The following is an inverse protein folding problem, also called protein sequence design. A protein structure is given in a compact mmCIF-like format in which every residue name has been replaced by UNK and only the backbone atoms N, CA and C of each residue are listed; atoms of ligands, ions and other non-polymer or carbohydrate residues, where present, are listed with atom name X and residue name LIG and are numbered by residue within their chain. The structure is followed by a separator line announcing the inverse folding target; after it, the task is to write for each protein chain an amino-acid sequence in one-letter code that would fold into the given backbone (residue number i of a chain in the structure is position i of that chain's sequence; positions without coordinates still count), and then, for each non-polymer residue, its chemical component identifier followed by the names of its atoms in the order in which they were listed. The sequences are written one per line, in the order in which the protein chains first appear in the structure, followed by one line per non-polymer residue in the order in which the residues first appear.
data_IF_823374349670
#
_entry.id   IF_823374349670
#
_cell.length_a   1.000
_cell.length_b   1.000
_cell.length_c   1.000
_cell.angle_alpha   90.00
_cell.angle_beta   90.00
_cell.angle_gamma   90.00
#
_symmetry.space_group_name_H-M   'P 1'
#
loop_
_entity.id
_entity.type
_entity.pdbx_description
1 polymer ?
#
# COMPACT_ATOMS: atom_id res chain seq x y z
N UNK A 1 -10.12 23.00 2.61
CA UNK A 1 -10.48 24.41 3.56
C UNK A 1 -9.74 25.91 2.96
N UNK A 2 -8.99 25.65 2.30
CA UNK A 2 -8.83 26.91 1.36
C UNK A 2 -9.04 26.25 0.06
N UNK A 3 -9.47 27.51 -0.81
CA UNK A 3 -10.49 27.49 -1.73
C UNK A 3 -9.08 27.29 -3.27
N UNK A 4 -9.40 26.07 -3.68
CA UNK A 4 -8.32 25.73 -4.91
C UNK A 4 -8.72 26.26 -6.28
N UNK A 5 -7.82 27.51 -6.37
CA UNK A 5 -8.46 28.71 -7.28
C UNK A 5 -8.55 27.92 -8.82
N UNK A 6 -9.56 27.67 -10.04
CA UNK A 6 -10.11 27.64 -10.64
C UNK A 6 -9.26 28.40 -11.75
N UNK A 7 -8.22 27.26 -12.95
CA UNK A 7 -7.32 28.02 -14.08
C UNK A 7 -6.61 28.78 -13.13
N UNK A 8 -5.82 28.13 -12.19
CA UNK A 8 -4.44 28.87 -11.61
C UNK A 8 -3.64 27.27 -12.42
N UNK A 9 -2.64 27.83 -12.55
CA UNK A 9 -1.27 27.60 -13.10
C UNK A 9 -0.73 26.80 -11.74
N UNK A 10 -0.52 27.03 -10.70
CA UNK A 10 -0.16 26.55 -9.67
C UNK A 10 -1.42 25.75 -8.40
N UNK A 11 -0.69 24.79 -8.08
CA UNK A 11 -1.76 23.96 -6.98
C UNK A 11 -0.90 24.14 -5.55
N UNK A 12 -1.75 24.15 -4.48
CA UNK A 12 -1.07 24.26 -3.12
C UNK A 12 -2.18 23.54 -2.23
N UNK A 13 -1.72 22.27 -2.03
CA UNK A 13 -2.62 22.06 -0.63
C UNK A 13 -1.96 21.28 0.42
N UNK A 14 -2.61 20.82 1.63
CA UNK A 14 -2.05 19.76 2.32
C UNK A 14 -2.76 18.77 2.79
N UNK A 15 -2.31 18.06 3.45
CA UNK A 15 -2.79 16.84 4.60
C UNK A 15 -2.40 16.60 5.92
N UNK A 16 -2.76 15.88 7.49
CA UNK A 16 -2.32 15.63 7.95
C UNK A 16 -3.44 14.81 8.81
N UNK A 17 -2.74 13.54 9.05
CA UNK A 17 -3.46 12.60 9.56
C UNK A 17 -2.59 11.67 10.83
N UNK A 18 -3.44 11.67 11.95
CA UNK A 18 -3.51 10.85 12.99
C UNK A 18 -3.76 10.11 13.09
N UNK A 19 -3.26 8.72 13.34
CA UNK A 19 -3.69 7.36 13.71
C UNK A 19 -3.40 6.83 14.91
N UNK A 20 -4.45 6.80 16.15
CA UNK A 20 -4.26 5.94 17.54
C UNK A 20 -5.07 4.65 17.25
N UNK A 21 -4.08 3.52 17.68
CA UNK A 21 -4.34 2.51 18.33
C UNK A 21 -3.56 1.83 19.30
N UNK A 22 -4.93 1.03 19.82
CA UNK A 22 -4.54 -0.29 21.03
C UNK A 22 -4.77 -1.19 20.64
N UNK A 23 -4.07 -2.19 21.86
CA UNK A 23 -4.51 -3.27 21.44
C UNK A 23 -5.14 -3.80 23.35
N UNK A 24 -5.80 -4.77 23.87
CA UNK A 24 -5.60 -5.57 25.12
C UNK A 24 -4.26 -6.79 24.85
N UNK A 25 -4.27 -6.89 25.98
CA UNK A 25 -3.46 -8.14 26.03
C UNK A 25 -4.37 -9.54 25.07
N UNK A 26 -3.53 -10.65 24.62
CA UNK A 26 -3.91 -11.14 23.80
C UNK A 26 -3.11 -12.47 24.04
N UNK A 27 -3.86 -14.29 24.24
CA UNK A 27 -3.01 -15.08 24.37
C UNK A 27 -1.78 -15.77 23.36
N UNK A 28 -0.80 -15.63 23.55
CA UNK A 28 0.40 -16.03 23.03
C UNK A 28 1.66 -16.67 23.52
N UNK A 29 1.61 -18.50 23.36
CA UNK A 29 2.45 -19.56 23.59
C UNK A 29 3.98 -18.79 23.79
N UNK A 30 4.58 -17.83 23.06
CA UNK A 30 5.71 -17.80 22.82
C UNK A 30 6.08 -16.29 21.65
N UNK A 31 6.94 -15.85 21.92
CA UNK A 31 7.25 -13.90 21.30
C UNK A 31 8.38 -14.49 21.28
N UNK A 32 8.96 -14.01 19.36
CA UNK A 32 9.95 -13.74 19.23
C UNK A 32 10.73 -12.00 19.04
N UNK A 33 11.79 -11.99 18.43
CA UNK A 33 12.28 -10.52 18.32
C UNK A 33 10.91 -9.84 17.36
N UNK A 34 10.57 -10.34 16.23
CA UNK A 34 9.50 -9.94 15.14
C UNK A 34 8.73 -9.89 15.27
N UNK A 35 7.89 -10.04 17.09
CA UNK A 35 6.57 -10.19 17.44
C UNK A 35 5.73 -8.84 17.35
N UNK A 36 4.42 -9.17 17.03
CA UNK A 36 3.56 -8.04 17.99
C UNK A 36 3.39 -8.44 19.73
N UNK A 37 3.87 -7.67 20.44
CA UNK A 37 3.65 -7.70 21.59
C UNK A 37 1.78 -8.07 21.87
N UNK A 38 2.35 -9.28 23.15
CA UNK A 38 1.03 -9.99 23.36
C UNK A 38 0.25 -9.10 24.76
N UNK A 39 1.15 -8.37 25.24
CA UNK A 39 0.84 -7.07 26.36
C UNK A 39 -0.03 -5.79 26.01
N UNK A 40 -0.53 -5.60 26.50
CA UNK A 40 -1.47 -4.20 26.24
C UNK A 40 -0.30 -3.05 25.76
N UNK A 41 -0.81 -2.71 24.15
CA UNK A 41 -0.38 -1.87 23.54
C UNK A 41 -0.78 -0.76 23.49
N UNK A 42 -0.34 0.67 23.04
CA UNK A 42 -1.10 1.79 22.41
C UNK A 42 0.20 2.54 21.11
N UNK A 43 -0.02 2.83 20.37
CA UNK A 43 0.98 3.52 19.54
C UNK A 43 -0.43 5.03 19.03
N UNK A 44 0.47 5.88 18.49
CA UNK A 44 -0.01 6.93 17.70
C UNK A 44 0.84 7.11 16.62
N UNK A 45 0.64 7.12 15.71
CA UNK A 45 1.31 7.75 13.77
C UNK A 45 0.96 9.09 13.60
N UNK A 46 1.41 9.46 12.88
CA UNK A 46 1.30 10.96 11.88
C UNK A 46 2.17 10.61 10.97
N UNK A 47 1.11 11.49 9.60
CA UNK A 47 1.87 11.44 8.12
C UNK A 47 1.23 13.11 7.79
N UNK A 48 2.09 13.94 8.06
CA UNK A 48 1.83 15.39 7.58
C UNK A 48 2.39 15.64 5.62
N UNK A 49 1.70 16.06 4.74
CA UNK A 49 2.13 16.10 3.38
C UNK A 49 1.93 17.42 2.94
N UNK A 50 2.50 17.93 2.21
CA UNK A 50 2.58 19.34 1.47
C UNK A 50 2.55 19.24 -0.02
N UNK A 51 1.31 19.58 -0.45
CA UNK A 51 1.43 19.15 -2.07
C UNK A 51 1.23 20.39 -2.72
N UNK A 52 2.69 20.43 -3.87
CA UNK A 52 2.66 21.19 -4.64
C UNK A 52 2.72 21.15 -6.02
N UNK A 53 2.08 22.29 -6.99
CA UNK A 53 2.48 21.67 -8.61
C UNK A 53 2.53 22.85 -9.29
N UNK A 54 3.35 22.97 -10.06
CA UNK A 54 2.99 23.76 -11.55
C UNK A 54 2.83 23.41 -12.86
N UNK A 55 1.92 24.11 -13.33
CA UNK A 55 1.51 23.74 -14.92
C UNK A 55 2.48 24.28 -16.04
N UNK A 56 3.36 24.26 -16.28
CA UNK A 56 4.25 24.55 -16.78
C UNK A 56 3.53 24.71 -18.71
N UNK A 57 2.86 24.26 -19.26
CA UNK A 57 2.09 24.27 -20.33
C UNK A 57 0.25 23.38 -20.27
N UNK A 58 0.14 23.35 -21.43
CA UNK A 58 -1.20 22.94 -21.51
C UNK A 58 -1.32 21.03 -21.66
N UNK A 59 -0.21 20.24 -21.74
CA UNK A 59 0.02 18.90 -21.47
C UNK A 59 1.68 18.35 -20.82
N UNK A 60 2.16 19.47 -20.11
CA UNK A 60 2.99 19.58 -18.92
C UNK A 60 2.75 20.14 -17.92
N UNK A 61 3.49 19.21 -16.93
CA UNK A 61 3.09 19.61 -15.50
C UNK A 61 4.37 19.39 -14.42
N UNK A 62 4.54 19.80 -13.26
CA UNK A 62 5.78 19.69 -12.26
C UNK A 62 4.91 19.25 -10.94
N UNK A 63 5.12 18.29 -10.37
CA UNK A 63 4.88 17.89 -9.29
C UNK A 63 5.60 17.59 -8.12
N UNK A 64 5.14 18.60 -6.73
CA UNK A 64 6.45 18.41 -5.55
C UNK A 64 5.68 18.17 -4.67
N UNK A 65 5.66 17.11 -3.58
CA UNK A 65 5.36 17.40 -2.12
C UNK A 65 6.44 16.78 -1.19
N UNK A 66 6.25 17.92 -0.21
CA UNK A 66 6.85 17.37 1.14
C UNK A 66 6.72 16.99 2.24
N UNK A 67 6.80 15.84 2.94
CA UNK A 67 6.27 14.78 3.90
C UNK A 67 7.15 15.02 4.89
N UNK A 68 6.67 14.84 6.30
CA UNK A 68 6.84 14.44 7.56
C UNK A 68 6.21 12.91 8.20
N UNK A 69 6.56 11.85 8.41
CA UNK A 69 6.22 11.02 8.94
C UNK A 69 6.93 11.00 10.48
N UNK A 70 6.13 10.37 11.21
CA UNK A 70 6.43 9.95 12.68
C UNK A 70 5.79 9.54 13.45
N UNK A 71 5.90 9.23 15.03
CA UNK A 71 5.28 8.48 16.16
C UNK A 71 5.78 7.11 15.42
N UNK A 72 4.84 5.83 16.13
CA UNK A 72 5.19 4.83 16.29
C UNK A 72 3.83 4.09 15.95
N UNK A 73 4.11 2.56 15.53
CA UNK A 73 2.99 1.64 15.36
C UNK A 73 2.79 0.74 16.75
N UNK A 74 1.80 -0.32 16.69
CA UNK A 74 2.40 -1.16 17.47
C UNK A 74 3.02 -2.43 17.38
N UNK A 75 3.86 -2.49 18.39
CA UNK A 75 5.14 -3.14 18.19
C UNK A 75 6.33 -2.58 17.05
N UNK A 76 5.87 -1.43 17.18
CA UNK A 76 6.82 -0.53 15.70
C UNK A 76 6.71 -1.60 14.70
N UNK A 77 5.79 -1.71 14.19
CA UNK A 77 5.18 -2.24 13.04
C UNK A 77 5.59 -3.65 12.80
N UNK A 78 5.83 -4.67 13.74
CA UNK A 78 5.94 -5.68 13.84
C UNK A 78 5.23 -6.72 13.48
N UNK A 79 5.37 -8.22 13.23
CA UNK A 79 4.67 -9.20 13.66
C UNK A 79 2.73 -8.69 13.30
N UNK A 80 2.91 -9.00 12.29
CA UNK A 80 1.86 -9.14 11.66
C UNK A 80 2.47 -9.09 10.29
N UNK A 81 1.51 -9.69 9.04
CA UNK A 81 1.75 -9.52 7.58
C UNK A 81 1.12 -8.52 7.08
N UNK A 82 -0.15 -8.41 7.45
CA UNK A 82 -0.96 -7.52 6.70
C UNK A 82 -0.72 -6.15 8.26
N UNK A 83 -0.06 -4.93 8.14
CA UNK A 83 0.06 -4.32 9.21
C UNK A 83 -1.31 -2.84 9.31
N UNK A 84 -1.77 -2.93 10.81
CA UNK A 84 -2.88 -2.30 11.17
C UNK A 84 -2.36 -1.03 10.48
N UNK A 85 -1.68 -0.04 10.27
CA UNK A 85 -1.77 1.21 9.95
C UNK A 85 -0.68 1.49 9.34
N UNK A 86 -1.60 1.84 7.73
CA UNK A 86 0.02 2.36 6.40
C UNK A 86 0.43 3.49 6.80
N UNK A 87 0.09 4.38 7.53
CA UNK A 87 0.86 5.94 7.77
C UNK A 87 1.91 5.44 8.86
N UNK A 88 2.40 4.67 8.68
CA UNK A 88 4.20 4.62 9.64
C UNK A 88 5.05 4.22 8.63
N UNK A 89 6.08 4.85 9.01
CA UNK A 89 7.54 4.90 8.93
C UNK A 89 8.20 3.24 9.75
N UNK A 90 8.41 2.23 9.03
CA UNK A 90 8.62 1.15 9.42
C UNK A 90 10.18 0.72 10.58
N UNK A 91 11.08 1.87 9.49
CA UNK A 91 12.39 1.98 10.11
C UNK A 91 12.34 3.03 11.18
N UNK A 92 12.78 2.37 12.69
CA UNK A 92 12.17 3.30 13.63
C UNK A 92 13.62 4.32 13.35
N UNK A 93 14.85 4.04 12.83
CA UNK A 93 15.81 4.85 12.61
C UNK A 93 16.11 6.06 11.76
N UNK A 94 14.96 6.02 11.36
CA UNK A 94 14.87 7.29 10.22
C UNK A 94 14.27 8.85 10.99
N UNK A 95 15.17 10.07 10.51
CA UNK A 95 14.94 11.30 11.16
C UNK A 95 13.12 11.43 11.08
N UNK A 96 12.97 12.09 11.67
CA UNK A 96 11.18 12.52 11.47
C UNK A 96 11.30 14.03 10.83
N UNK A 97 12.54 14.17 10.04
CA UNK A 97 12.53 15.29 9.06
C UNK A 97 11.64 15.53 8.32
N UNK A 98 11.39 16.88 7.65
CA UNK A 98 10.71 16.71 6.63
C UNK A 98 11.86 16.61 5.41
N UNK A 99 11.03 15.52 4.36
CA UNK A 99 11.72 14.61 3.62
C UNK A 99 10.78 15.06 2.08
N UNK A 100 11.20 14.45 1.07
CA UNK A 100 10.99 14.81 -0.22
C UNK A 100 10.43 13.51 -0.82
N UNK A 101 8.87 13.41 -0.25
CA UNK A 101 7.71 12.55 -1.19
C UNK A 101 7.73 12.01 -2.52
N UNK A 102 6.66 12.96 -2.93
CA UNK A 102 7.29 13.17 -4.50
C UNK A 102 8.19 14.16 -5.03
N UNK A 103 8.59 14.53 -6.00
CA UNK A 103 8.69 15.36 -7.10
C UNK A 103 8.96 14.51 -8.86
N UNK A 104 8.19 15.02 -9.47
CA UNK A 104 7.58 14.16 -10.75
C UNK A 104 7.63 15.05 -11.74
N UNK A 105 8.05 14.96 -12.86
CA UNK A 105 7.26 15.68 -14.21
C UNK A 105 6.13 14.57 -14.81
N UNK A 106 4.87 15.19 -14.84
CA UNK A 106 3.96 14.50 -15.79
C UNK A 106 3.73 15.57 -17.16
N UNK A 107 3.81 14.89 -18.31
CA UNK A 107 3.80 14.79 -19.44
C UNK A 107 2.09 13.95 -20.47
N UNK A 108 1.10 14.85 -20.71
CA UNK A 108 0.31 14.17 -21.74
C UNK A 108 0.25 14.72 -23.43
N UNK A 109 0.22 13.61 -23.85
CA UNK A 109 0.20 13.80 -25.31
C UNK A 109 -1.35 13.11 -25.80
N UNK A 110 -1.53 14.43 -26.61
CA UNK A 110 -2.74 13.96 -26.86
C UNK A 110 -3.26 13.21 -28.06
N UNK A 111 -4.10 11.92 -27.86
CA UNK A 111 -4.19 11.18 -29.02
C UNK A 111 -5.77 11.17 -29.49
N UNK A 112 -6.49 12.10 -28.98
CA UNK A 112 -7.83 12.76 -29.38
C UNK A 112 -8.13 13.81 -29.69
N UNK A 113 -8.95 14.57 -30.08
CA UNK A 113 -9.29 15.94 -29.55
C UNK A 113 -10.93 16.12 -28.49
N UNK A 114 -11.55 14.65 -28.70
CA UNK A 114 -12.30 14.99 -27.32
C UNK A 114 -11.78 14.98 -26.15
N UNK A 115 -12.26 15.73 -25.03
CA UNK A 115 -11.60 15.65 -23.67
C UNK A 115 -12.90 15.34 -22.99
N UNK A 116 -12.18 14.40 -21.59
CA UNK A 116 -12.96 14.78 -20.37
C UNK A 116 -12.90 15.42 -19.38
N UNK A 117 -14.12 16.04 -18.12
CA UNK A 117 -13.42 16.40 -17.25
C UNK A 117 -12.19 15.82 -16.15
N UNK A 118 -11.47 16.20 -15.86
CA UNK A 118 -10.50 15.93 -14.24
C UNK A 118 -10.49 16.58 -13.45
N UNK A 119 -10.82 15.90 -12.77
CA UNK A 119 -10.66 16.47 -10.95
C UNK A 119 -8.93 16.96 -10.92
N UNK A 120 -8.79 18.37 -10.49
CA UNK A 120 -7.34 18.57 -10.13
C UNK A 120 -7.27 18.15 -8.81
N UNK A 121 -5.97 17.40 -8.52
CA UNK A 121 -5.50 16.82 -7.69
C UNK A 121 -3.77 16.96 -7.31
N UNK A 122 -3.67 16.76 -6.43
CA UNK A 122 -2.04 16.73 -6.20
C UNK A 122 -1.24 15.64 -6.79
N UNK A 123 -2.39 14.88 -7.57
CA UNK A 123 -1.53 13.66 -8.95
C UNK A 123 -1.67 14.28 -10.77
N UNK A 124 -2.46 15.36 -10.31
CA UNK A 124 -2.53 16.03 -11.65
C UNK A 124 -3.52 17.51 -11.51
N UNK A 125 -3.06 18.44 -12.66
CA UNK A 125 -3.58 20.16 -12.32
C UNK A 125 -4.28 20.25 -13.45
N UNK A 126 -4.55 19.82 -14.52
CA UNK A 126 -5.32 19.63 -15.40
C UNK A 126 -7.00 19.52 -15.18
N UNK A 127 -7.19 20.43 -15.54
CA UNK A 127 -9.03 20.63 -15.51
C UNK A 127 -9.69 19.79 -16.50
N UNK A 128 -8.89 19.10 -17.74
CA UNK A 128 -9.17 18.58 -18.53
C UNK A 128 -8.24 17.62 -18.67
N UNK A 129 -8.92 16.01 -19.55
CA UNK A 129 -7.46 15.60 -20.42
C UNK A 129 -7.99 15.44 -21.61
N UNK A 130 -7.54 14.75 -22.72
CA UNK A 130 -7.81 14.14 -23.90
C UNK A 130 -8.61 13.01 -23.33
N UNK A 131 -9.82 12.49 -24.17
CA UNK A 131 -10.10 11.16 -23.79
C UNK A 131 -9.18 9.64 -24.07
N UNK A 132 -8.88 9.79 -25.00
CA UNK A 132 -7.56 8.91 -25.73
C UNK A 132 -6.22 9.77 -25.66
N UNK A 133 -5.84 9.06 -24.50
CA UNK A 133 -3.90 9.72 -24.46
C UNK A 133 -2.69 9.53 -24.21
N UNK A 134 -1.20 9.55 -23.70
CA UNK A 134 -0.88 8.77 -23.43
C UNK A 134 -0.54 9.70 -22.47
N UNK A 135 0.17 8.93 -20.73
CA UNK A 135 0.70 10.16 -20.40
C UNK A 135 1.93 8.99 -19.61
N UNK A 136 3.19 10.01 -19.40
CA UNK A 136 4.32 9.60 -19.14
C UNK A 136 4.96 10.42 -17.59
N UNK A 137 5.25 9.87 -16.64
CA UNK A 137 5.40 10.59 -15.51
C UNK A 137 7.21 9.85 -15.77
N UNK A 138 7.64 11.29 -14.75
CA UNK A 138 9.42 10.42 -14.71
C UNK A 138 9.86 11.21 -13.41
N UNK A 139 10.62 10.60 -11.98
CA UNK A 139 10.92 11.14 -11.19
C UNK A 139 10.69 10.09 -9.87
N UNK A 140 10.67 11.14 -8.58
CA UNK A 140 10.01 10.26 -7.72
C UNK A 140 8.73 9.87 -7.10
N UNK A 141 7.71 9.20 -7.38
CA UNK A 141 6.90 8.76 -6.72
C UNK A 141 6.50 7.60 -6.04
N UNK A 142 5.18 7.30 -5.70
CA UNK A 142 5.20 5.59 -5.28
C UNK A 142 3.92 5.09 -6.18
N UNK A 143 4.34 4.11 -6.60
CA UNK A 143 3.48 3.15 -7.42
C UNK A 143 2.31 3.15 -7.26
N UNK A 144 1.91 2.74 -6.14
CA UNK A 144 0.38 2.66 -5.63
C UNK A 144 -0.44 3.91 -5.96
N UNK A 145 0.40 5.11 -6.37
CA UNK A 145 -0.64 6.19 -6.25
C UNK A 145 -1.09 5.84 -8.25
N UNK A 146 -1.12 5.22 -8.65
CA UNK A 146 -0.94 4.74 -10.38
C UNK A 146 -1.51 3.20 -10.72
N UNK A 147 -1.17 2.12 -10.03
CA UNK A 147 -1.24 0.60 -9.67
C UNK A 147 -2.43 0.28 -8.88
N UNK A 148 -2.79 -0.67 -8.92
CA UNK A 148 -3.66 -1.41 -8.15
C UNK A 148 -4.83 -0.41 -7.17
N UNK A 149 -5.05 0.76 -7.75
CA UNK A 149 -6.13 1.65 -7.16
C UNK A 149 -7.28 1.34 -6.88
N UNK A 150 -7.85 1.66 -6.10
CA UNK A 150 -9.52 0.70 -6.10
C UNK A 150 -10.03 1.82 -5.15
N UNK A 151 -11.21 3.02 -5.38
CA UNK A 151 -12.53 4.16 -4.99
C UNK A 151 -12.60 3.42 -3.65
N UNK A 152 -12.43 2.35 -2.79
CA UNK A 152 -13.06 1.33 -1.75
C UNK A 152 -12.05 1.67 -0.67
N UNK A 153 -10.97 0.61 -1.39
CA UNK A 153 -9.70 0.00 0.02
C UNK A 153 -8.25 0.80 -0.29
N UNK A 154 -8.57 2.26 -1.33
CA UNK A 154 -6.92 2.73 -1.55
C UNK A 154 -7.14 4.03 -1.01
N UNK A 155 -7.34 4.49 0.14
CA UNK A 155 -7.49 5.51 0.83
C UNK A 155 -7.78 5.52 2.14
N UNK A 156 -6.28 5.08 2.76
CA UNK A 156 -5.94 5.52 4.32
C UNK A 156 -6.16 6.39 5.09
N UNK A 157 -6.66 7.81 4.07
CA UNK A 157 -7.13 8.89 4.98
C UNK A 157 -8.10 9.09 5.36
N UNK A 158 -9.00 8.16 4.83
CA UNK A 158 -10.63 8.28 4.51
C UNK A 158 -11.28 7.22 4.86
N UNK A 159 -10.47 5.54 4.45
CA UNK A 159 -11.30 4.79 4.15
C UNK A 159 -10.53 3.22 5.18
N UNK A 160 -10.02 2.07 4.79
CA UNK A 160 -9.36 1.70 5.99
C UNK A 160 -7.41 1.37 5.97
N UNK A 161 -7.00 1.25 7.10
CA UNK A 161 -5.95 1.12 7.24
C UNK A 161 -4.88 0.34 7.15
N UNK A 162 -5.42 -0.96 7.11
CA UNK A 162 -4.79 -2.05 6.64
C UNK A 162 -4.43 -2.32 5.56
N UNK A 163 -2.71 -2.60 5.30
CA UNK A 163 -1.74 -2.50 4.49
C UNK A 163 -2.28 -3.41 3.28
N UNK A 164 -2.81 -4.17 3.37
CA UNK A 164 -3.38 -5.86 2.92
C UNK A 164 -4.76 -5.53 2.14
N UNK A 165 -5.32 -4.29 2.67
CA UNK A 165 -6.52 -3.56 1.91
C UNK A 165 -5.99 -2.27 1.10
N UNK A 166 -5.72 -1.74 1.75
CA UNK A 166 -5.09 -0.53 0.82
C UNK A 166 -4.22 -0.66 -0.60
N UNK A 167 -3.33 -1.71 -0.74
CA UNK A 167 -3.05 -1.95 -1.58
C UNK A 167 -2.79 -3.91 -1.81
N UNK A 168 -2.82 -4.25 -2.97
CA UNK A 168 -2.78 -5.73 -2.66
C UNK A 168 -1.14 -6.17 -2.16
N UNK A 169 -2.02 -7.13 -1.22
CA UNK A 169 -0.68 -7.47 0.02
C UNK A 169 0.44 -8.50 -0.80
N UNK A 170 0.38 -9.30 -1.51
CA UNK A 170 1.05 -9.89 -2.28
C UNK A 170 2.09 -9.46 -3.82
N UNK A 171 1.79 -7.74 -3.81
CA UNK A 171 2.82 -7.12 -4.52
C UNK A 171 3.71 -6.30 -3.62
N UNK A 172 4.70 -7.06 -3.77
CA UNK A 172 5.88 -6.73 -3.20
C UNK A 172 6.51 -5.38 -4.15
N UNK A 173 5.78 -4.00 -4.39
CA UNK A 173 6.08 -2.96 -5.03
C UNK A 173 7.36 -2.58 -4.74
N UNK A 174 8.13 -1.82 -5.64
CA UNK A 174 9.23 -1.14 -5.39
C UNK A 174 9.26 0.47 -4.62
N UNK A 175 9.97 0.37 -3.77
CA UNK A 175 9.40 1.78 -2.37
C UNK A 175 10.84 1.58 -1.65
N UNK A 176 11.42 2.57 -1.21
CA UNK A 176 12.04 2.50 -0.14
C UNK A 176 11.45 2.52 1.00
N UNK A 177 11.83 2.88 2.13
CA UNK A 177 11.16 2.71 3.75
C UNK A 177 9.96 3.48 3.82
N UNK A 178 10.08 4.52 3.18
CA UNK A 178 9.18 5.73 2.88
C UNK A 178 7.79 5.61 1.85
N UNK A 179 7.78 4.12 1.21
CA UNK A 179 7.08 4.24 0.38
C UNK A 179 7.29 5.03 -1.09
N UNK A 180 8.19 5.34 -1.45
CA UNK A 180 9.03 6.07 -2.71
C UNK A 180 9.47 5.09 -3.70
N UNK A 181 9.81 5.67 -4.51
CA UNK A 181 10.46 5.24 -5.69
C UNK A 181 11.09 6.24 -6.10
N UNK A 182 12.28 5.62 -7.61
CA UNK A 182 12.31 6.62 -8.81
C UNK A 182 12.27 5.88 -9.74
N UNK A 183 11.65 6.33 -11.06
CA UNK A 183 11.26 5.57 -11.82
C UNK A 183 10.38 5.96 -13.45
N UNK A 184 9.86 5.54 -13.75
CA UNK A 184 9.26 5.89 -15.19
C UNK A 184 7.47 4.91 -15.31
N UNK A 185 6.64 6.16 -15.89
CA UNK A 185 5.39 5.10 -16.11
C UNK A 185 5.19 5.55 -16.69
N UNK A 186 4.31 4.75 -17.89
CA UNK A 186 3.78 5.59 -19.00
C UNK A 186 2.37 4.47 -19.00
N UNK A 187 1.34 5.03 -19.25
CA UNK A 187 -0.21 5.37 -18.70
C UNK A 187 -0.71 5.60 -20.24
N UNK A 188 -1.44 4.69 -20.72
CA UNK A 188 -2.11 4.78 -22.03
C UNK A 188 -3.61 4.39 -21.63
N UNK A 189 -4.20 5.49 -21.92
CA UNK A 189 -5.88 5.41 -21.24
C UNK A 189 -6.48 5.67 -22.96
N UNK A 190 -7.50 4.89 -23.01
CA UNK A 190 -9.14 5.01 -23.63
C UNK A 190 -10.02 4.91 -22.61
N UNK A 191 -11.19 4.85 -23.67
CA UNK A 191 -12.87 5.03 -23.20
C UNK A 191 -13.01 4.37 -21.99
N UNK A 192 -12.73 3.01 -22.92
CA UNK A 192 -13.16 2.07 -21.62
C UNK A 192 -12.28 0.95 -21.03
N UNK A 193 -10.53 1.07 -21.79
CA UNK A 193 -9.73 0.37 -20.84
C UNK A 193 -8.87 1.40 -20.86
N UNK A 194 -7.59 0.73 -19.98
CA UNK A 194 -6.26 1.51 -19.85
C UNK A 194 -5.45 0.35 -19.97
N UNK A 195 -3.90 0.67 -20.39
CA UNK A 195 -2.62 -0.49 -19.80
C UNK A 195 -1.80 1.06 -19.33
N UNK A 196 -1.16 -0.14 -18.27
CA UNK A 196 0.24 0.87 -17.33
C UNK A 196 1.12 0.38 -17.25
N UNK A 197 2.21 0.74 -17.55
CA UNK A 197 3.49 0.53 -17.22
C UNK A 197 4.52 1.05 -16.83
N UNK A 198 5.46 0.68 -15.55
CA UNK A 198 6.38 1.08 -14.51
C UNK A 198 7.48 0.34 -14.76
N UNK A 199 8.61 1.29 -14.94
CA UNK A 199 10.14 0.66 -14.66
C UNK A 199 10.44 2.04 -13.18
N UNK A 200 10.89 1.09 -12.02
CA UNK A 200 11.39 1.81 -10.96
C UNK A 200 12.06 1.09 -10.33
N UNK A 201 12.96 1.71 -9.50
CA UNK A 201 13.77 1.52 -8.98
C UNK A 201 13.94 0.72 -7.54
N UNK A 202 14.51 -0.51 -6.88
CA UNK A 202 14.59 -1.38 -5.98
C UNK A 202 15.34 -0.57 -4.91
N UNK A 203 15.15 -0.77 -3.54
CA UNK A 203 15.93 -0.45 -2.30
C UNK A 203 17.41 -1.67 -2.42
N UNK A 204 18.09 -1.13 -1.70
CA UNK A 204 19.26 -1.67 -1.62
C UNK A 204 19.21 -3.22 -0.88
N UNK A 205 18.90 -2.89 0.04
CA UNK A 205 18.31 -3.91 1.58
C UNK A 205 16.66 -3.73 1.88
N UNK A 206 16.49 -5.24 1.71
CA UNK A 206 14.71 -5.35 2.43
C UNK A 206 14.53 -3.68 3.24
N UNK A 207 13.02 -2.95 2.70
CA UNK A 207 12.84 -2.10 3.82
C UNK A 207 13.90 -0.54 4.21
N UNK A 208 15.29 -1.25 2.69
CA UNK A 208 15.93 -0.22 2.89
C UNK A 208 15.44 1.14 2.49
N UNK A 209 16.11 2.38 2.94
CA UNK A 209 15.86 3.91 2.61
C UNK A 209 16.56 4.48 0.98
N UNK A 210 18.14 3.32 0.75
CA UNK A 210 18.89 3.65 -0.78
C UNK A 210 18.49 3.12 -1.25
N UNK A 211 18.27 3.64 -2.45
CA UNK A 211 17.61 2.92 -3.95
C UNK A 211 19.02 2.45 -4.06
N UNK A 212 18.88 1.65 -5.44
CA UNK A 212 19.69 0.76 -6.22
C UNK A 212 19.79 1.79 -7.62
N UNK A 213 20.73 2.81 -8.07
CA UNK A 213 21.09 3.61 -9.06
C UNK A 213 21.76 2.80 -10.79
N UNK A 214 21.07 1.71 -10.22
CA UNK A 214 21.32 0.80 -11.59
C UNK A 214 20.18 -0.15 -12.05
N UNK A 215 19.34 0.97 -12.57
CA UNK A 215 18.18 0.30 -13.25
C UNK A 215 18.36 -0.96 -14.29
N UNK A 216 19.53 -1.36 -15.00
CA UNK A 216 19.83 -2.46 -16.13
C UNK A 216 20.43 -3.98 -14.93
N UNK A 217 20.60 -3.26 -13.62
CA UNK A 217 20.80 -4.66 -12.84
C UNK A 217 19.57 -4.84 -11.96
N UNK A 218 19.07 -3.66 -10.99
CA UNK A 218 18.22 -3.61 -9.87
C UNK A 218 16.82 -2.86 -10.44
N UNK A 219 16.06 -3.38 -10.56
CA UNK A 219 14.80 -2.69 -11.10
C UNK A 219 13.72 -3.28 -10.87
N UNK A 220 12.01 -2.98 -10.61
CA UNK A 220 10.89 -3.53 -11.10
C UNK A 220 10.28 -2.93 -12.17
N UNK A 221 9.76 -3.84 -12.42
CA UNK A 221 8.70 -3.16 -13.53
C UNK A 221 7.01 -3.83 -13.49
N UNK A 222 6.34 -2.96 -13.71
CA UNK A 222 5.01 -3.30 -12.87
C UNK A 222 4.19 -2.92 -14.51
N UNK A 223 3.11 -3.71 -14.49
CA UNK A 223 2.25 -3.65 -15.69
C UNK A 223 0.62 -4.10 -15.58
N UNK A 224 -0.20 -2.80 -15.81
CA UNK A 224 -1.53 -3.26 -15.54
C UNK A 224 -2.80 -2.85 -16.57
N UNK A 225 -3.61 -3.75 -16.54
CA UNK A 225 -4.26 -3.62 -17.83
C UNK A 225 -5.29 -3.22 -16.70
N UNK A 226 -6.57 -1.98 -17.38
CA UNK A 226 -7.45 -1.75 -16.79
C UNK A 226 -8.82 -1.95 -17.42
N UNK A 227 -10.16 -2.25 -17.31
CA UNK A 227 -11.37 -2.78 -17.97
C UNK A 227 -12.30 -2.20 -17.69
N UNK A 228 -12.76 -0.75 -17.78
CA UNK A 228 -13.80 -0.12 -17.41
C UNK A 228 -14.89 -0.43 -17.82
N UNK A 229 -15.64 -2.21 -16.94
CA UNK A 229 -16.75 -2.66 -17.23
C UNK A 229 -17.43 -3.42 -16.01
N UNK A 230 -18.39 -2.86 -15.98
CA UNK A 230 -19.33 -3.49 -14.56
C UNK A 230 -19.52 -5.05 -15.28
N UNK A 231 -19.77 -5.95 -14.41
CA UNK A 231 -20.21 -7.30 -14.28
C UNK A 231 -21.62 -6.68 -14.15
N UNK A 232 -22.47 -6.40 -13.53
CA UNK A 232 -23.66 -5.91 -12.98
C UNK A 232 -24.50 -4.90 -14.36
N UNK A 233 -25.32 -5.46 -14.96
CA UNK A 233 -25.97 -4.51 -16.20
C UNK A 233 -26.54 -3.18 -15.60
N UNK A 234 -25.65 -2.00 -16.41
CA UNK A 234 -25.84 -0.83 -16.45
C UNK A 234 -25.45 -0.10 -14.88
N UNK A 235 -24.68 -0.80 -14.48
CA UNK A 235 -23.89 -0.32 -13.16
C UNK A 235 -22.36 0.01 -13.80
N UNK A 236 -21.62 1.08 -13.23
CA UNK A 236 -20.27 0.81 -13.44
C UNK A 236 -19.61 -0.20 -12.41
N UNK A 237 -18.19 -0.56 -12.80
CA UNK A 237 -17.19 -1.49 -12.04
C UNK A 237 -16.16 -1.50 -13.36
N UNK A 238 -14.98 -1.99 -12.39
CA UNK A 238 -14.03 -1.59 -12.99
C UNK A 238 -13.33 -3.15 -12.64
N UNK A 239 -12.24 -4.02 -13.42
CA UNK A 239 -11.07 -4.69 -13.29
C UNK A 239 -9.77 -4.35 -13.87
N UNK A 240 -8.74 -4.78 -12.90
CA UNK A 240 -7.47 -4.79 -13.09
C UNK A 240 -6.61 -5.74 -12.72
N UNK A 241 -6.40 -5.80 -13.93
CA UNK A 241 -5.06 -7.31 -13.94
C UNK A 241 -3.67 -6.65 -13.65
N UNK A 242 -3.27 -6.75 -13.16
CA UNK A 242 -1.40 -6.23 -12.42
C UNK A 242 -0.95 -7.64 -12.82
N UNK A 243 0.32 -7.39 -13.35
CA UNK A 243 1.74 -8.37 -12.53
C UNK A 243 2.72 -7.36 -12.80
N UNK A 244 3.87 -8.26 -11.93
CA UNK A 244 4.95 -7.23 -11.46
C UNK A 244 6.20 -8.54 -11.82
N UNK A 245 7.03 -7.72 -11.98
CA UNK A 245 8.67 -8.64 -11.86
C UNK A 245 9.61 -7.77 -10.56
N UNK A 246 10.12 -7.82 -9.71
CA UNK A 246 11.48 -7.60 -9.18
C UNK A 246 13.12 -8.15 -9.27
N UNK A 247 13.68 -7.57 -9.62
CA UNK A 247 14.58 -7.93 -9.71
C UNK A 247 15.90 -7.48 -8.90
N UNK A 248 16.45 -7.80 -7.73
CA UNK A 248 17.24 -7.13 -7.01
C UNK A 248 18.22 -8.12 -5.60
N UNK A 249 18.82 -7.78 -4.64
CA UNK A 249 19.84 -8.67 -4.10
C UNK A 249 18.61 -9.11 -2.96
N UNK A 250 17.74 -10.08 -3.41
CA UNK A 250 17.16 -10.81 -2.65
C UNK A 250 17.43 -12.53 -1.67
N UNK A 251 17.47 -12.37 -0.49
CA UNK A 251 17.81 -13.60 -0.02
C UNK A 251 16.72 -14.96 -1.02
N UNK A 252 17.24 -16.04 -0.96
CA UNK A 252 16.69 -17.24 -1.17
C UNK A 252 16.47 -18.24 0.35
N UNK A 253 14.53 -18.31 0.69
CA UNK A 253 14.26 -18.87 1.92
C UNK A 253 15.12 -20.34 1.89
N UNK A 254 14.79 -21.25 0.89
CA UNK A 254 15.21 -22.50 0.57
C UNK A 254 16.44 -22.69 0.65
N UNK A 255 17.68 -21.89 0.04
CA UNK A 255 19.16 -21.87 0.36
C UNK A 255 19.59 -21.41 1.91
N UNK A 256 18.76 -20.21 2.31
CA UNK A 256 19.17 -19.87 3.69
C UNK A 256 19.00 -21.18 5.03
N UNK A 257 17.62 -21.88 4.79
CA UNK A 257 17.60 -22.99 5.30
C UNK A 257 18.56 -23.95 5.20
N UNK A 258 19.03 -24.44 4.26
CA UNK A 258 19.74 -25.05 4.03
C UNK A 258 21.45 -24.80 4.31
N UNK A 259 21.76 -24.25 4.60
CA UNK A 259 23.13 -23.46 4.83
C UNK A 259 22.86 -23.18 6.39
N UNK A 260 21.58 -23.09 7.10
CA UNK A 260 21.18 -22.98 8.24
C UNK A 260 21.39 -24.28 8.79
N UNK A 261 20.53 -25.56 8.60
CA UNK A 261 20.60 -26.99 8.67
C UNK A 261 22.58 -27.44 8.79
N UNK A 262 23.31 -27.40 7.47
CA UNK A 262 24.38 -27.46 7.55
C UNK A 262 25.10 -27.20 8.48
N UNK A 263 25.53 -25.79 8.94
CA UNK A 263 25.90 -25.16 10.02
C UNK A 263 25.46 -24.59 11.59
N UNK A 264 24.13 -25.97 11.91
CA UNK A 264 23.42 -26.26 13.03
C UNK A 264 22.72 -24.91 13.75
N UNK A 265 22.42 -23.62 12.59
CA UNK A 265 22.17 -22.40 13.43
C UNK A 265 20.86 -22.06 12.81
N UNK A 266 19.93 -20.66 13.48
CA UNK A 266 18.85 -20.13 12.57
C UNK A 266 19.38 -19.55 11.50
N UNK A 267 18.37 -19.98 10.51
CA UNK A 267 18.44 -19.45 9.17
C UNK A 267 18.38 -17.63 9.23
N UNK A 268 19.06 -17.08 8.25
CA UNK A 268 18.85 -15.52 8.61
C UNK A 268 19.04 -15.27 6.82
N UNK A 269 17.90 -14.77 6.60
CA UNK A 269 17.46 -14.20 4.81
C UNK A 269 18.76 -13.32 4.45
N UNK A 270 19.24 -12.25 5.25
CA UNK A 270 20.13 -11.31 4.81
C UNK A 270 21.67 -12.09 4.56
N UNK A 271 22.10 -13.37 5.39
CA UNK A 271 23.63 -13.78 4.89
C UNK A 271 24.10 -14.39 3.71
N UNK A 272 23.75 -13.99 2.68
CA UNK A 272 24.12 -14.39 1.10
C UNK A 272 24.90 -13.13 0.39
N UNK A 273 26.09 -13.67 0.05
CA UNK A 273 26.66 -13.05 -0.84
C UNK A 273 25.65 -11.98 -1.93
N UNK A 274 26.31 -10.91 -2.70
CA UNK A 274 25.26 -10.10 -3.50
C UNK A 274 25.53 -10.88 -4.62
N UNK A 275 23.91 -11.56 -4.90
CA UNK A 275 23.71 -11.71 -6.36
C UNK A 275 22.32 -10.94 -6.67
N UNK A 276 21.61 -11.20 -7.85
CA UNK A 276 20.52 -10.68 -8.05
C UNK A 276 19.60 -12.13 -8.42
N UNK A 277 18.82 -11.66 -7.69
CA UNK A 277 17.52 -12.77 -7.68
C UNK A 277 15.92 -11.95 -8.60
N UNK A 278 15.24 -13.04 -8.85
CA UNK A 278 13.91 -12.51 -9.07
C UNK A 278 12.60 -12.63 -8.63
N UNK A 279 11.92 -11.85 -8.10
CA UNK A 279 10.64 -12.44 -7.55
C UNK A 279 9.86 -11.58 -8.88
N UNK A 280 8.57 -12.63 -8.47
CA UNK A 280 7.30 -11.78 -9.73
C UNK A 280 5.96 -12.71 -9.19
N UNK A 281 5.07 -11.57 -9.74
CA UNK A 281 4.07 -11.77 -9.07
C UNK A 281 2.56 -11.48 -10.13
N UNK A 282 1.18 -11.44 -9.66
CA UNK A 282 0.75 -10.87 -10.19
C UNK A 282 -0.94 -10.50 -9.28
N UNK A 283 -1.93 -9.56 -9.57
CA UNK A 283 -3.07 -9.27 -9.11
C UNK A 283 -4.12 -9.60 -10.24
N UNK A 284 -5.24 -9.36 -9.18
CA UNK A 284 -6.85 -8.88 -9.76
C UNK A 284 -7.24 -8.14 -8.43
N UNK A 285 -7.32 -6.59 -8.98
CA UNK A 285 -8.44 -5.83 -8.40
C UNK A 285 -9.84 -5.85 -9.29
N UNK A 286 -11.09 -5.77 -8.34
CA UNK A 286 -12.41 -5.50 -9.05
C UNK A 286 -12.84 -4.92 -7.90
N UNK A 287 -13.70 -3.57 -8.57
CA UNK A 287 -15.05 -3.07 -8.22
C UNK A 287 -16.14 -3.09 -8.55
N UNK A 288 -17.30 -2.50 -7.94
CA UNK A 288 -18.78 -2.98 -8.82
C UNK A 288 -19.14 -1.89 -7.89
N UNK A 289 -20.19 -1.17 -8.83
CA UNK A 289 -21.38 -0.53 -8.32
C UNK A 289 -22.55 -1.43 -7.50
N UNK A 290 -22.79 -1.87 -6.64
CA UNK A 290 -23.92 -2.47 -6.01
C UNK A 290 -25.25 -1.75 -5.74
N UNK A 291 -25.18 -0.23 -5.76
CA UNK A 291 -26.23 0.78 -5.36
C UNK A 291 -25.36 1.97 -5.89
N UNK A 292 -26.30 3.05 -5.68
CA UNK A 292 -25.82 5.09 -5.71
C UNK A 292 -24.83 5.02 -4.53
N UNK A 293 -24.86 4.35 -3.55
CA UNK A 293 -24.24 4.70 -2.93
C UNK A 293 -23.49 3.31 -1.86
N UNK A 294 -23.39 2.25 -2.58
CA UNK A 294 -22.22 1.10 -2.15
C UNK A 294 -21.54 0.65 -3.13
N UNK A 295 -20.99 0.23 -3.34
CA UNK A 295 -19.69 -0.24 -3.85
C UNK A 295 -18.97 -1.32 -3.18
N UNK A 296 -19.12 -2.72 -4.23
CA UNK A 296 -18.39 -3.82 -3.58
C UNK A 296 -17.02 -3.68 -4.13
N UNK A 297 -16.02 -4.58 -3.60
CA UNK A 297 -14.90 -5.07 -4.02
C UNK A 297 -14.22 -5.91 -3.58
N UNK A 298 -13.17 -6.80 -4.22
CA UNK A 298 -12.37 -7.81 -4.28
C UNK A 298 -10.95 -7.75 -4.51
N UNK A 299 -9.99 -8.09 -4.31
CA UNK A 299 -8.62 -8.70 -4.47
C UNK A 299 -8.46 -9.72 -4.52
N UNK A 300 -7.19 -10.08 -5.37
CA UNK A 300 -6.40 -11.25 -5.36
C UNK A 300 -5.39 -11.22 -5.80
N UNK A 301 -4.35 -11.63 -4.87
CA UNK A 301 -2.96 -11.59 -5.09
C UNK A 301 -1.97 -12.72 -4.83
N UNK A 302 -0.91 -12.81 -6.17
CA UNK A 302 -0.02 -14.15 -5.92
C UNK A 302 1.12 -13.59 -6.34
N UNK A 303 2.54 -14.54 -5.58
CA UNK A 303 3.83 -14.33 -5.70
C UNK A 303 4.26 -15.66 -5.69
N UNK A 304 5.55 -15.59 -6.47
CA UNK A 304 6.03 -16.80 -6.24
C UNK A 304 6.77 -17.58 -5.07
N UNK A 305 6.71 -16.62 -3.79
CA UNK A 305 7.15 -16.58 -2.36
C UNK A 305 8.69 -17.90 -2.34
N UNK A 306 9.77 -17.14 -3.42
CA UNK A 306 10.73 -18.49 -3.18
C UNK A 306 12.16 -17.44 -2.54
N UNK A 307 12.05 -15.71 -2.28
CA UNK A 307 12.80 -14.95 -1.70
C UNK A 307 12.24 -13.72 -0.87
N UNK A 308 13.46 -13.71 -0.14
CA UNK A 308 12.74 -12.58 0.58
C UNK A 308 11.25 -11.90 0.43
N UNK A 309 10.26 -10.97 1.19
CA UNK A 309 10.00 -9.74 1.08
C UNK A 309 10.68 -8.43 0.81
N UNK A 310 10.36 -7.43 0.15
CA UNK A 310 11.77 -6.49 0.05
C UNK A 310 11.28 -5.18 0.58
N UNK A 311 9.72 -4.88 -0.02
CA UNK A 311 9.61 -3.80 0.17
C UNK A 311 8.31 -3.38 0.73
N UNK A 312 6.97 -4.12 0.86
CA UNK A 312 5.85 -3.67 1.42
C UNK A 312 5.49 -4.80 2.29
N UNK A 313 5.08 -5.97 1.59
CA UNK A 313 4.56 -6.47 3.11
C UNK A 313 5.14 -8.06 2.93
N UNK A 314 4.95 -9.10 4.22
CA UNK A 314 5.43 -10.30 3.78
C UNK A 314 4.42 -11.39 3.77
N UNK A 315 3.46 -11.06 2.58
CA UNK A 315 2.76 -12.19 2.36
C UNK A 315 2.81 -12.22 0.96
N UNK A 316 2.71 -14.05 0.25
CA UNK A 316 3.06 -14.22 -0.76
C UNK A 316 1.18 -14.61 -1.39
N UNK A 317 0.51 -14.64 -0.94
CA UNK A 317 -0.85 -14.83 -1.68
C UNK A 317 -2.15 -13.64 -0.60
N UNK A 318 -3.32 -13.28 -1.25
CA UNK A 318 -3.88 -12.31 -0.09
C UNK A 318 -4.84 -12.56 -1.40
N UNK A 319 -6.10 -12.20 -0.03
CA UNK A 319 -7.78 -12.40 -0.93
C UNK A 319 -8.39 -11.39 -0.09
N UNK A 320 -8.67 -10.63 -0.48
CA UNK A 320 -10.04 -9.19 0.29
C UNK A 320 -11.01 -9.23 -0.35
N UNK A 321 -11.69 -9.00 0.35
CA UNK A 321 -13.44 -8.88 0.01
C UNK A 321 -14.12 -7.78 0.57
N UNK A 322 -14.54 -6.75 0.29
CA UNK A 322 -15.29 -5.50 1.43
C UNK A 322 -16.40 -4.88 0.47
N UNK A 323 -17.35 -3.77 1.28
CA UNK A 323 -17.75 -2.89 0.79
C UNK A 323 -17.24 -1.71 1.51
N UNK A 324 -18.01 -0.46 0.54
CA UNK A 324 -17.84 0.71 1.02
C UNK A 324 -18.97 1.44 0.80
N UNK A 325 -19.46 2.60 1.84
CA UNK A 325 -20.63 3.39 1.39
C UNK A 325 -20.46 4.51 1.50
N UNK A 326 -21.06 5.66 0.72
CA UNK A 326 -21.09 7.42 1.10
C UNK A 326 -22.50 7.40 1.88
N UNK A 327 -21.83 8.30 2.78
CA UNK A 327 -23.16 8.81 3.76
C UNK A 327 -24.28 9.43 3.34
N UNK A 328 -24.51 9.40 1.96
CA UNK A 328 -25.79 10.03 1.36
C UNK A 328 -26.90 8.95 1.52
N UNK A 329 -26.99 7.88 1.92
CA UNK A 329 -27.75 6.89 2.46
C UNK A 329 -28.71 7.27 3.60
N UNK A 330 -27.33 7.99 5.02
CA UNK A 330 -28.36 8.48 5.86
C UNK A 330 -28.23 10.03 5.76
N UNK A 331 -28.19 10.60 4.81
CA UNK A 331 -28.15 12.08 4.87
C UNK A 331 -26.95 12.72 5.35
N UNK A 332 -25.51 12.25 5.51
CA UNK A 332 -24.24 13.13 5.36
C UNK A 332 -23.26 12.64 4.49
N UNK A 333 -23.63 13.10 3.14
CA UNK A 333 -22.75 13.14 2.23
C UNK A 333 -21.06 13.00 1.76
N UNK A 334 -20.63 13.42 3.07
CA UNK A 334 -19.16 13.19 3.11
C UNK A 334 -18.69 12.68 3.93
N UNK A 335 -19.50 11.44 4.68
CA UNK A 335 -18.94 10.68 5.50
C UNK A 335 -19.12 9.13 4.57
N UNK A 336 -18.42 8.81 4.99
CA UNK A 336 -17.93 7.16 4.78
C UNK A 336 -17.77 5.86 5.70
N UNK A 337 -18.39 4.81 5.39
CA UNK A 337 -17.94 3.72 6.25
C UNK A 337 -17.85 2.15 5.11
N UNK A 338 -17.02 1.63 5.69
CA UNK A 338 -16.74 0.34 5.09
C UNK A 338 -16.44 -1.17 6.17
N UNK A 339 -16.55 -1.92 5.66
CA UNK A 339 -16.31 -3.61 6.25
C UNK A 339 -15.59 -4.22 4.99
N UNK A 340 -14.42 -4.85 5.32
CA UNK A 340 -13.65 -6.10 4.69
C UNK A 340 -13.19 -6.99 5.60
N UNK A 341 -13.11 -7.87 4.72
CA UNK A 341 -12.12 -9.77 4.84
C UNK A 341 -11.21 -9.76 4.30
N UNK A 342 -9.90 -9.60 5.16
CA UNK A 342 -8.72 -10.65 4.24
C UNK A 342 -8.43 -11.54 4.66
N UNK A 343 -7.45 -12.39 3.90
CA UNK A 343 -7.12 -13.59 4.29
C UNK A 343 -5.51 -13.06 3.27
N UNK A 344 -4.57 -13.65 4.99
CA UNK A 344 -2.79 -13.27 3.81
C UNK A 344 -2.28 -14.61 4.18
N UNK A 345 -1.59 -15.10 3.19
CA UNK A 345 -1.00 -16.49 3.42
C UNK A 345 0.12 -16.32 2.46
N UNK A 346 1.39 -17.33 2.89
CA UNK A 346 2.64 -17.53 2.80
C UNK A 346 2.99 -18.79 2.26
N UNK A 347 4.02 -18.76 1.17
CA UNK A 347 4.42 -20.05 0.73
C UNK A 347 5.10 -21.26 1.81
N UNK A 348 5.40 -22.36 1.08
CA UNK A 348 6.02 -23.33 2.08
C UNK A 348 7.08 -22.86 2.28
N UNK A 349 8.13 -22.20 1.79
CA UNK A 349 9.78 -22.34 1.90
C UNK A 349 9.86 -20.97 2.72
N UNK A 350 8.63 -19.83 2.29
CA UNK A 350 8.48 -19.46 3.49
C UNK A 350 8.50 -19.61 4.67
N UNK A 351 7.28 -20.78 5.45
CA UNK A 351 6.89 -21.44 6.38
C UNK A 351 7.97 -21.90 7.14
N UNK A 352 8.57 -22.59 6.18
CA UNK A 352 9.76 -23.46 6.62
C UNK A 352 10.76 -22.31 7.67
N UNK A 353 11.10 -21.33 6.30
CA UNK A 353 12.01 -20.50 7.45
C UNK A 353 11.62 -19.82 8.47
N UNK A 354 10.36 -19.50 8.62
CA UNK A 354 10.03 -19.03 9.32
C UNK A 354 9.53 -19.85 10.88
N UNK A 355 9.13 -21.36 10.15
CA UNK A 355 9.21 -22.29 11.58
C UNK A 355 11.04 -22.67 11.95
N UNK A 356 11.60 -22.50 11.28
CA UNK A 356 13.11 -22.78 11.53
C UNK A 356 14.02 -21.58 12.41
N UNK A 357 12.94 -20.30 13.32
CA UNK A 357 13.17 -19.29 13.39
C UNK A 357 14.32 -18.15 13.43
N UNK A 358 13.55 -18.55 11.31
CA UNK A 358 14.29 -17.14 10.53
C UNK A 358 13.32 -15.83 10.60
N UNK A 359 14.05 -14.55 10.98
CA UNK A 359 13.52 -13.06 11.35
C UNK A 359 13.32 -12.38 9.85
N UNK A 360 12.27 -12.46 9.13
CA UNK A 360 11.54 -11.36 8.43
C UNK A 360 11.56 -10.07 8.52
N UNK A 361 11.86 -8.71 7.58
CA UNK A 361 11.39 -7.72 7.90
C UNK A 361 10.52 -7.28 8.97
N UNK A 362 9.14 -8.23 8.43
CA UNK A 362 7.76 -7.63 9.71
C UNK A 362 8.10 -8.95 10.59
N UNK A 363 7.99 -10.02 10.31
CA UNK A 363 7.84 -11.32 10.66
C UNK A 363 9.00 -12.08 11.72
N UNK A 364 9.00 -12.85 12.71
CA UNK A 364 9.71 -13.24 13.47
C UNK A 364 9.41 -14.06 14.77
N UNK A 365 8.63 -14.78 14.56
CA UNK A 365 8.27 -15.17 16.27
C UNK A 365 9.14 -16.67 16.96
N UNK A 366 10.02 -16.91 16.29
CA UNK A 366 11.09 -17.97 16.75
C UNK A 366 10.51 -19.38 16.26
N UNK A 367 9.41 -19.23 16.02
CA UNK A 367 8.75 -20.54 15.85
C UNK A 367 7.17 -20.33 14.56
N UNK A 368 6.57 -21.46 14.31
CA UNK A 368 5.41 -21.40 14.13
C UNK A 368 4.24 -22.16 13.95
N UNK A 369 3.53 -22.35 14.17
CA UNK A 369 2.24 -23.43 13.86
C UNK A 369 1.27 -22.67 13.01
N UNK A 370 1.71 -22.90 11.48
CA UNK A 370 1.10 -22.07 10.59
C UNK A 370 -0.48 -22.24 9.93
N UNK A 371 -0.94 -21.02 10.10
CA UNK A 371 -2.28 -20.60 9.50
C UNK A 371 -2.36 -19.23 9.05
N UNK A 372 -3.75 -19.36 8.14
CA UNK A 372 -3.60 -18.31 7.20
C UNK A 372 -4.01 -16.48 8.30
N UNK A 373 -3.26 -15.42 8.05
CA UNK A 373 -3.47 -14.57 8.94
C UNK A 373 -4.65 -14.26 8.52
N UNK A 374 -5.87 -13.78 9.13
CA UNK A 374 -7.23 -13.37 8.82
C UNK A 374 -7.58 -12.14 9.61
N UNK A 375 -7.89 -10.80 8.76
CA UNK A 375 -7.79 -9.89 9.09
C UNK A 375 -9.96 -9.39 9.11
N UNK A 376 -10.35 -8.65 9.71
CA UNK A 376 -11.91 -8.40 9.82
C UNK A 376 -11.49 -6.66 10.31
N UNK A 377 -12.00 -5.95 9.24
CA UNK A 377 -11.74 -4.59 9.54
C UNK A 377 -12.44 -3.42 9.02
N UNK A 378 -13.24 -3.02 10.19
CA UNK A 378 -14.31 -1.73 9.66
C UNK A 378 -13.92 -0.03 10.52
N UNK A 379 -14.53 0.73 9.84
CA UNK A 379 -14.80 1.95 9.95
C UNK A 379 -15.87 2.72 9.53
N UNK A 380 -15.97 3.89 10.65
CA UNK A 380 -16.91 4.84 9.99
C UNK A 380 -16.03 6.73 10.45
N UNK A 381 -16.14 6.92 9.22
CA UNK A 381 -15.69 8.30 8.52
C UNK A 381 -16.20 9.44 8.79
N UNK A 382 -16.49 10.16 9.76
CA UNK A 382 -17.41 11.27 10.01
C UNK A 382 -16.56 12.30 9.44
N UNK A 383 -17.28 13.76 8.88
CA UNK A 383 -17.20 14.64 8.13
C UNK A 383 -17.65 15.27 9.64
N UNK A 384 -16.77 16.42 10.46
CA UNK A 384 -16.93 17.02 11.65
C UNK A 384 -17.26 18.51 10.86
N UNK A 385 -16.40 19.35 10.21
CA UNK A 385 -16.43 20.83 9.74
C UNK A 385 -15.03 21.01 9.00
N UNK A 386 -15.52 21.15 7.67
CA UNK A 386 -14.35 22.06 6.36
C UNK A 386 -14.07 20.53 6.33
N UNK A 387 -12.15 20.68 6.64
CA UNK A 387 -11.50 19.48 5.86
C UNK A 387 -11.44 18.59 7.37
N UNK A 388 -12.05 18.60 8.28
CA UNK A 388 -11.94 17.70 9.13
C UNK A 388 -12.52 16.10 9.72
N UNK A 389 -12.03 15.71 9.31
CA UNK A 389 -12.92 14.17 9.33
C UNK A 389 -11.98 13.46 10.36
N UNK A 390 -12.96 12.48 11.13
CA UNK A 390 -12.69 11.76 12.63
C UNK A 390 -13.23 10.09 12.03
N UNK A 391 -12.39 9.33 12.60
CA UNK A 391 -12.78 7.96 11.68
C UNK A 391 -12.54 7.09 12.93
N UNK A 392 -13.58 6.62 14.05
CA UNK A 392 -13.40 5.24 14.83
C UNK A 392 -13.21 3.91 13.72
N UNK A 393 -12.86 3.33 14.08
CA UNK A 393 -12.53 1.68 13.61
C UNK A 393 -12.37 0.69 14.96
N UNK A 394 -12.16 -0.54 14.07
CA UNK A 394 -11.54 -1.68 14.44
C UNK A 394 -11.48 -2.39 13.69
N UNK A 395 -9.59 -3.01 13.88
CA UNK A 395 -9.58 -4.80 13.10
C UNK A 395 -9.90 -5.36 14.37
N UNK A 396 -10.25 -7.04 14.03
CA UNK A 396 -10.19 -8.22 14.19
C UNK A 396 -9.11 -8.89 13.86
N UNK A 397 -8.37 -9.56 13.88
CA UNK A 397 -6.76 -10.37 13.85
C UNK A 397 -6.74 -12.01 14.15
N UNK A 398 -6.65 -12.77 13.33
CA UNK A 398 -6.53 -14.08 13.56
C UNK A 398 -5.66 -14.81 13.02
N UNK A 399 -4.60 -15.31 14.27
CA UNK A 399 -3.26 -15.87 13.71
C UNK A 399 -2.38 -14.51 13.64
N UNK A 400 -2.15 -13.95 14.34
CA UNK A 400 -1.26 -12.71 14.18
C UNK A 400 0.45 -13.53 13.42
N UNK A 401 0.73 -12.75 12.36
CA UNK A 401 2.32 -13.22 12.13
C UNK A 401 2.04 -14.85 11.19
N UNK A 402 1.23 -15.08 10.91
CA UNK A 402 0.48 -16.39 10.50
C UNK A 402 0.78 -17.71 11.63
N UNK A 403 0.36 -17.26 12.97
CA UNK A 403 0.86 -17.94 13.89
C UNK A 403 -0.12 -18.55 14.66
N UNK A 404 -0.70 -19.75 15.07
CA UNK A 404 -2.00 -20.61 15.45
C UNK A 404 -1.56 -20.58 16.46
N UNK A 405 -0.52 -20.17 16.88
CA UNK A 405 -0.05 -20.42 19.07
C UNK A 405 -0.26 -18.88 19.46
N UNK A 406 -0.99 -17.91 18.80
CA UNK A 406 -1.34 -16.37 18.75
C UNK A 406 -2.41 -15.71 18.48
N UNK A 407 -2.98 -15.16 19.33
CA UNK A 407 -3.79 -14.13 18.81
C UNK A 407 -5.41 -15.27 19.33
N UNK A 408 -6.90 -14.55 19.15
CA UNK A 408 -6.74 -14.00 18.39
C UNK A 408 -6.33 -12.02 18.84
N UNK A 409 -6.36 -11.18 18.36
CA UNK A 409 -6.01 -9.84 19.12
C UNK A 409 -6.64 -8.88 18.67
N UNK A 410 -7.80 -7.94 19.08
CA UNK A 410 -8.53 -6.50 19.00
C UNK A 410 -7.51 -5.72 18.27
N UNK A 411 -7.67 -4.78 17.44
CA UNK A 411 -7.15 -3.34 17.57
C UNK A 411 -8.34 -2.70 17.49
N UNK A 412 -8.66 -1.66 18.19
CA UNK A 412 -9.71 -0.45 18.26
C UNK A 412 -8.47 0.64 17.67
N UNK A 413 -9.38 1.14 17.12
CA UNK A 413 -8.48 2.16 16.09
C UNK A 413 -9.15 3.94 16.09
N UNK A 414 -8.29 4.81 16.35
CA UNK A 414 -9.02 6.19 15.71
C UNK A 414 -8.01 7.34 15.09
N UNK A 415 -8.78 7.47 14.07
CA UNK A 415 -8.36 8.54 13.12
C UNK A 415 -8.55 10.04 12.97
N UNK A 416 -7.69 10.65 12.85
CA UNK A 416 -8.24 12.14 12.74
C UNK A 416 -7.55 12.84 11.55
N UNK A 417 -8.64 13.22 10.15
CA UNK A 417 -7.93 13.27 9.30
C UNK A 417 -7.97 15.13 8.78
N UNK A 418 -6.80 15.91 8.41
CA UNK A 418 -7.46 17.20 8.55
C UNK A 418 -6.65 17.63 6.92
N UNK A 419 -7.65 18.05 6.04
CA UNK A 419 -7.07 18.55 4.83
C UNK A 419 -7.39 19.93 4.16
N UNK A 420 -6.78 20.47 3.80
CA UNK A 420 -6.61 22.12 2.90
C UNK A 420 -6.48 22.13 1.50
#
# INVERSE_FOLDING_TARGET
MLPHFKNSRFWLSGQTNFVFQTHPDFPALYSGPHSLSPDYEKATSRVMTFYTGVRLNNSTELLVDLEEAGGAALSTGLGLAGNTDLDIVRNPLLSKNVYLGRAMIHKVFALSKDKIENQRSFLSLFDELPRRRLELRFGKFSLPDFFDVNSVGSDTHFQFLNWTTDNNGAWDYAADTRGYTVGLTADFEDRNWGFRFAEALMPEVANGINLVYRPWQVHAENYEYELRRGILPKKAGVVRLLAYTNSANMGIYRDQIIEAEDAGTTPDITNHPWHITRKYGFGVNFEQNLTHNLTAFARFGWDNGKTESFAYTEVDQTFAEGVGANGAWWHRKQDRAGIVFISNAIKKDHQNYLADGGIGFLLGDGGLNYGCENIFETYYTVHTWRGIYLAPGVQHINNPGYNRDRGPVVVPTFRAHIEF
#
